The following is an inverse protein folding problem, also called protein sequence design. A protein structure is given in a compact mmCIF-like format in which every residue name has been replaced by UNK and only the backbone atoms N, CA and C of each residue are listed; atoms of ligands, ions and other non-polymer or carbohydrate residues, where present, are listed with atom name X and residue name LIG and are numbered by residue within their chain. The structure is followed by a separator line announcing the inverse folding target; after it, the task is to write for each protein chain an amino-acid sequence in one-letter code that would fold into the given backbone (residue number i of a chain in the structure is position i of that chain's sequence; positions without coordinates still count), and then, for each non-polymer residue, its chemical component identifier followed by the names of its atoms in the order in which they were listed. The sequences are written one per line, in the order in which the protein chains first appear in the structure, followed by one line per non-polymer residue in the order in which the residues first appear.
data_IF_384959559256
#
_entry.id   IF_384959559256
#
_cell.length_a   1.000
_cell.length_b   1.000
_cell.length_c   1.000
_cell.angle_alpha   90.00
_cell.angle_beta   90.00
_cell.angle_gamma   90.00
#
_symmetry.space_group_name_H-M   'P 1'
#
loop_
_entity.id
_entity.type
_entity.pdbx_description
1 polymer ?
#
# COMPACT_ATOMS: atom_id res chain seq x y z
N UNK A 1 4.84 -14.64 16.51
CA UNK A 1 4.58 -15.17 15.15
C UNK A 1 4.91 -13.87 14.34
N UNK A 2 6.23 -14.16 13.00
CA UNK A 2 6.39 -12.75 12.04
C UNK A 2 5.09 -13.59 10.92
N UNK A 3 4.45 -12.33 10.31
CA UNK A 3 3.63 -12.80 9.62
C UNK A 3 4.12 -12.49 8.08
N UNK A 4 3.57 -13.37 7.23
CA UNK A 4 4.35 -13.46 6.31
C UNK A 4 3.93 -12.26 5.10
N UNK A 5 4.86 -11.49 4.47
CA UNK A 5 4.36 -10.63 3.30
C UNK A 5 3.74 -10.55 2.63
N UNK A 6 2.16 -10.20 2.59
CA UNK A 6 1.77 -9.70 1.62
C UNK A 6 2.46 -9.41 0.11
N UNK A 7 1.84 -10.24 -0.64
CA UNK A 7 2.69 -10.06 -2.27
C UNK A 7 1.35 -10.11 -2.88
N UNK A 8 1.38 -8.96 -4.01
CA UNK A 8 0.03 -9.05 -4.77
C UNK A 8 0.29 -8.18 -6.55
N UNK A 9 0.03 -8.82 -6.96
CA UNK A 9 -0.03 -7.65 -8.50
C UNK A 9 -0.89 -7.42 -8.68
N UNK A 10 -0.81 -6.18 -8.91
CA UNK A 10 -1.68 -4.72 -8.87
C UNK A 10 -1.71 -3.85 -9.98
N UNK A 11 -3.36 -2.91 -10.24
CA UNK A 11 -2.96 -2.26 -11.69
C UNK A 11 -3.10 -0.73 -10.90
N UNK A 12 -1.93 0.44 -11.04
CA UNK A 12 -2.21 2.00 -10.42
C UNK A 12 -3.17 2.44 -11.32
N UNK A 13 -4.65 2.28 -10.53
CA UNK A 13 -5.51 3.04 -11.28
C UNK A 13 -5.47 4.71 -10.83
N UNK A 14 -5.20 5.34 -10.06
CA UNK A 14 -5.32 6.58 -10.14
C UNK A 14 -3.57 6.99 -9.22
N UNK A 15 -2.96 8.10 -9.37
CA UNK A 15 -1.95 8.72 -8.60
C UNK A 15 -0.57 7.75 -8.69
N UNK A 16 -0.69 8.03 -7.63
CA UNK A 16 1.60 7.30 -7.49
C UNK A 16 1.43 6.20 -6.58
N UNK A 17 1.88 4.91 -6.72
CA UNK A 17 2.26 4.35 -5.69
C UNK A 17 3.67 4.33 -5.06
N UNK A 18 4.35 4.41 -4.42
CA UNK A 18 5.44 4.78 -3.90
C UNK A 18 5.81 3.96 -2.82
N UNK A 19 6.85 3.36 -2.83
CA UNK A 19 7.82 2.53 -1.35
C UNK A 19 7.68 3.37 0.05
N UNK A 20 6.78 2.67 0.99
CA UNK A 20 6.57 3.42 2.22
C UNK A 20 5.41 4.11 2.66
N UNK A 21 4.57 4.17 1.67
CA UNK A 21 3.02 4.35 1.48
C UNK A 21 2.28 3.59 2.18
N UNK A 22 1.45 3.96 3.46
CA UNK A 22 0.74 3.27 4.39
C UNK A 22 -0.65 2.84 3.40
N UNK A 23 -0.99 1.43 3.72
CA UNK A 23 -2.16 1.04 2.72
C UNK A 23 -3.48 0.90 3.52
N UNK A 24 -4.68 1.01 3.04
CA UNK A 24 -5.89 0.41 3.38
C UNK A 24 -6.69 -0.18 2.53
N UNK A 25 -7.93 -0.47 3.16
CA UNK A 25 -8.94 -0.91 2.26
C UNK A 25 -10.46 -0.46 2.41
N UNK A 26 -10.51 0.67 1.89
CA UNK A 26 -11.71 1.42 2.00
C UNK A 26 -13.15 0.36 2.40
N UNK A 27 -13.37 -0.20 1.57
CA UNK A 27 -14.35 -1.19 1.15
C UNK A 27 -14.77 -2.26 2.84
N UNK A 28 -13.61 -1.90 3.64
CA UNK A 28 -14.04 -2.81 4.77
C UNK A 28 -13.36 -1.73 6.08
N UNK A 29 -14.24 -1.10 6.51
CA UNK A 29 -13.60 0.16 7.61
C UNK A 29 -12.51 0.81 7.04
N UNK A 30 -11.62 1.27 6.48
CA UNK A 30 -10.11 1.80 6.17
C UNK A 30 -9.31 0.47 6.93
N UNK A 31 -9.94 -0.52 6.37
CA UNK A 31 -8.64 -1.64 7.55
C UNK A 31 -6.98 -1.50 7.00
N UNK A 32 -6.65 -1.17 7.88
CA UNK A 32 -4.99 -0.84 7.79
C UNK A 32 -4.34 -2.32 7.52
N UNK A 33 -3.16 -2.30 6.29
CA UNK A 33 -3.37 -3.42 6.25
C UNK A 33 -1.30 -3.49 6.18
N UNK A 34 -0.73 -2.40 6.24
CA UNK A 34 0.66 -2.19 6.32
C UNK A 34 0.89 -0.97 5.05
N UNK A 35 2.07 -0.97 4.79
CA UNK A 35 3.38 -0.18 4.19
C UNK A 35 4.02 -1.35 3.13
N UNK A 36 4.03 -0.45 1.68
CA UNK A 36 4.54 -0.91 0.53
C UNK A 36 5.99 -0.98 1.00
N UNK A 37 6.17 -2.43 1.27
CA UNK A 37 8.03 -2.38 1.41
C UNK A 37 8.88 -2.47 0.00
N UNK A 38 8.12 -2.65 -1.34
CA UNK A 38 9.03 -2.89 -2.25
C UNK A 38 7.97 -2.98 -3.20
N UNK A 39 8.34 -2.82 -4.59
CA UNK A 39 7.33 -2.24 -6.22
C UNK A 39 7.90 -3.06 -6.99
N UNK A 40 8.07 -4.04 -7.88
CA UNK A 40 8.65 -5.12 -8.86
C UNK A 40 7.87 -4.21 -10.28
N UNK A 41 8.32 -3.53 -11.55
CA UNK A 41 7.75 -3.40 -12.72
C UNK A 41 8.87 -4.48 -13.75
N UNK A 42 8.01 -5.55 -14.10
CA UNK A 42 8.34 -6.02 -14.96
C UNK A 42 9.86 -6.90 -14.35
N UNK A 43 9.76 -7.36 -13.36
CA UNK A 43 11.18 -8.24 -12.34
C UNK A 43 12.11 -7.04 -12.10
N UNK A 44 11.83 -5.65 -12.38
CA UNK A 44 12.85 -5.20 -12.03
C UNK A 44 11.93 -3.77 -10.74
N UNK A 45 13.44 -3.83 -9.06
CA UNK A 45 12.48 -3.33 -8.63
C UNK A 45 12.57 -1.69 -8.81
N UNK A 46 11.38 -0.84 -8.34
CA UNK A 46 11.28 0.44 -8.62
C UNK A 46 10.93 0.83 -7.16
N UNK A 47 11.25 2.48 -6.98
CA UNK A 47 10.67 3.23 -5.87
C UNK A 47 9.32 3.75 -6.19
N UNK A 48 8.77 3.38 -7.25
CA UNK A 48 7.56 4.71 -7.60
C UNK A 48 7.07 3.80 -8.91
N UNK A 49 5.41 3.35 -8.78
CA UNK A 49 4.82 3.22 -10.09
C UNK A 49 3.72 4.15 -10.41
N UNK A 50 3.16 4.72 -11.33
CA UNK A 50 2.74 5.73 -11.45
C UNK A 50 0.99 5.47 -12.56
N UNK A 51 0.07 5.82 -12.57
CA UNK A 51 -1.23 5.21 -13.31
C UNK A 51 -0.93 4.69 -14.07
N UNK A 52 -1.87 3.12 -14.53
CA UNK A 52 -1.64 2.73 -15.42
C UNK A 52 -1.01 1.65 -16.18
N UNK A 53 0.43 2.10 -14.55
CA UNK A 53 1.45 0.62 -14.73
C UNK A 53 0.85 -0.74 -14.13
N UNK A 54 0.98 -2.19 -14.21
CA UNK A 54 0.74 -3.17 -13.80
C UNK A 54 2.23 -3.40 -13.11
N UNK A 55 2.20 -3.77 -11.41
CA UNK A 55 3.22 -3.77 -10.77
C UNK A 55 2.92 -4.85 -9.91
N UNK A 56 4.22 -5.23 -9.45
CA UNK A 56 3.93 -6.64 -8.10
C UNK A 56 4.62 -5.72 -6.85
N UNK A 57 3.69 -5.35 -5.77
CA UNK A 57 3.98 -4.92 -4.65
C UNK A 57 3.67 -5.89 -3.77
N UNK A 58 5.10 -5.31 -2.87
CA UNK A 58 5.12 -6.06 -1.15
C UNK A 58 4.58 -5.11 0.00
N UNK A 59 3.58 -5.62 0.79
CA UNK A 59 3.24 -5.09 1.89
C UNK A 59 3.53 -5.53 3.37
N UNK A 60 4.22 -5.20 4.20
CA UNK A 60 4.37 -5.23 5.33
C UNK A 60 3.67 -4.37 6.57
N UNK A 61 3.40 -4.97 7.40
CA UNK A 61 2.52 -4.56 8.78
C UNK A 61 3.85 -3.72 9.53
N UNK A 62 3.27 -2.91 10.06
CA UNK A 62 4.15 -1.95 11.18
C UNK A 62 3.76 -2.04 12.76
N UNK A 63 2.76 -2.97 12.65
CA UNK A 63 2.04 -3.05 14.12
C UNK A 63 1.88 -4.44 14.23
N UNK A 64 1.25 -5.11 15.45
CA UNK A 64 0.27 -6.60 15.32
C UNK A 64 -0.63 -6.39 14.72
N UNK A 65 -1.77 -5.72 14.82
CA UNK A 65 -2.67 -6.12 13.68
C UNK A 65 -2.45 -6.00 12.38
N UNK A 66 -1.84 -5.26 11.73
CA UNK A 66 -1.32 -5.59 10.28
C UNK A 66 -1.37 -6.49 10.04
N UNK A 67 0.05 -7.09 11.04
CA UNK A 67 0.61 -7.86 10.71
C UNK A 67 0.01 -9.33 10.62
N UNK A 68 -0.94 -9.10 11.54
CA UNK A 68 -2.16 -10.17 11.22
C UNK A 68 -3.07 -10.35 10.34
N UNK A 69 -3.35 -9.58 9.26
CA UNK A 69 -4.30 -9.01 8.11
C UNK A 69 -3.58 -10.26 7.25
N UNK A 70 -4.42 -11.21 6.34
CA UNK A 70 -3.91 -12.22 5.06
C UNK A 70 -4.76 -11.93 3.83
N UNK A 71 -4.12 -11.85 3.33
CA UNK A 71 -5.25 -12.05 1.79
C UNK A 71 -6.33 -13.78 1.60
N UNK A 72 -6.93 -13.73 1.06
CA UNK A 72 -7.98 -14.60 1.07
C UNK A 72 -8.81 -14.98 2.43
N UNK A 73 -8.41 -14.09 3.59
CA UNK A 73 -9.39 -14.18 4.85
C UNK A 73 -9.56 -12.91 4.70
N UNK A 74 -9.20 -11.76 5.13
CA UNK A 74 -9.65 -10.60 5.37
C UNK A 74 -9.93 -9.56 4.21
N UNK A 75 -9.09 -9.78 3.58
CA UNK A 75 -9.29 -8.73 2.27
C UNK A 75 -9.19 -10.21 1.11
N UNK A 76 -9.78 -9.81 0.01
CA UNK A 76 -9.76 -10.55 -1.48
C UNK A 76 -9.38 -9.88 -2.70
N UNK A 77 -9.44 -10.51 -3.81
CA UNK A 77 -8.64 -9.63 -4.96
C UNK A 77 -9.13 -8.42 -5.66
N UNK A 78 -10.74 -8.09 -5.29
CA UNK A 78 -11.89 -7.68 -5.61
C UNK A 78 -11.90 -6.67 -4.84
N UNK A 79 -11.24 -6.52 -3.40
CA UNK A 79 -10.82 -5.29 -3.03
C UNK A 79 -9.53 -4.33 -3.42
N UNK A 80 -10.38 -3.26 -3.16
CA UNK A 80 -9.73 -1.76 -3.63
C UNK A 80 -8.25 -1.61 -2.63
N UNK A 81 -7.22 -0.77 -3.16
CA UNK A 81 -6.14 -0.89 -2.32
C UNK A 81 -6.01 0.98 -2.41
N UNK A 82 -6.12 1.92 -1.27
CA UNK A 82 -5.91 3.33 -1.06
C UNK A 82 -4.97 3.50 -0.41
N UNK A 83 -4.19 4.61 -0.81
CA UNK A 83 -3.08 5.25 0.24
C UNK A 83 -3.92 5.47 1.06
N UNK A 84 -3.15 5.53 2.80
CA UNK A 84 -4.09 5.82 4.05
C UNK A 84 -2.88 7.16 4.37
N UNK A 85 -3.51 8.25 3.74
CA UNK A 85 -2.84 9.72 4.07
C UNK A 85 -3.32 10.35 5.16
N UNK A 86 -2.64 10.19 6.41
CA UNK A 86 -2.90 11.21 7.71
C UNK A 86 -2.69 12.41 7.48
N UNK A 87 -3.87 13.34 8.22
CA UNK A 87 -3.68 15.12 7.85
C UNK A 87 -2.14 15.42 7.72
N UNK A 88 -1.58 15.00 9.05
CA UNK A 88 0.07 15.20 9.65
C UNK A 88 0.56 15.45 8.38
N UNK A 89 0.56 14.48 7.51
CA UNK A 89 1.23 14.15 6.31
C UNK A 89 1.03 14.88 4.64
N UNK A 90 -0.09 15.51 5.06
CA UNK A 90 -0.74 16.74 4.46
C UNK A 90 -0.29 18.24 4.88
N UNK A 91 -0.18 17.98 5.95
CA UNK A 91 0.55 19.76 6.53
C UNK A 91 2.08 19.83 6.26
N UNK A 92 2.63 18.56 5.90
CA UNK A 92 4.11 18.90 5.61
C UNK A 92 3.88 19.21 4.36
N UNK A 93 3.54 18.76 3.42
CA UNK A 93 3.28 19.00 2.35
C UNK A 93 3.02 20.42 1.98
N UNK A 94 2.50 21.24 2.85
CA UNK A 94 1.81 21.98 2.51
C UNK A 94 2.57 23.19 3.38
N UNK A 95 3.79 23.22 4.05
CA UNK A 95 4.91 23.64 4.49
C UNK A 95 5.71 24.21 3.41
N UNK A 96 5.96 23.16 2.58
CA UNK A 96 7.44 23.46 1.67
C UNK A 96 7.14 23.93 0.80
N UNK A 97 5.35 24.93 0.49
CA UNK A 97 5.33 25.90 -0.17
C UNK A 97 5.14 27.00 0.17
N UNK A 98 5.64 27.81 1.46
CA UNK A 98 5.86 29.16 1.95
C UNK A 98 7.09 29.30 1.62
#
# INVERSE_FOLDING_TARGET
LRSDPIVLGVDVLEGIAKVGTPICIPQRDFIDIGRIASIENNHKPVDVAKKGLKVAIKIVGTNSDEQQKMYGRHFEIEDELVSHISRRSIDVLTQDSS
#
